data_IF_499785019128
#
_entry.id   IF_499785019128
#
_cell.length_a   1.000
_cell.length_b   1.000
_cell.length_c   1.000
_cell.angle_alpha   90.00
_cell.angle_beta   90.00
_cell.angle_gamma   90.00
#
_symmetry.space_group_name_H-M   'P 1'
#
loop_
_entity.id
_entity.type
_entity.pdbx_description
1 polymer ?
#
# COMPACT_ATOMS: atom_id res chain seq x y z
N UNK A 1 -0.79 34.63 8.02
CA UNK A 1 -1.05 32.93 8.55
C UNK A 1 -0.51 31.81 6.51
N UNK A 2 0.35 31.83 6.42
CA UNK A 2 0.58 31.16 5.06
C UNK A 2 0.84 29.58 5.15
N UNK A 3 -0.60 29.18 4.90
CA UNK A 3 -0.47 28.43 4.53
C UNK A 3 -0.03 27.51 3.26
N UNK A 4 1.08 27.08 3.59
CA UNK A 4 2.13 26.57 2.65
C UNK A 4 1.55 25.23 1.79
N UNK A 5 1.43 25.75 0.17
CA UNK A 5 0.89 24.48 -0.53
C UNK A 5 1.09 23.24 -0.04
N UNK A 6 1.05 22.20 0.80
CA UNK A 6 1.17 21.44 1.50
C UNK A 6 0.75 20.22 0.00
N UNK A 7 1.91 19.10 0.07
CA UNK A 7 1.61 18.17 -1.32
C UNK A 7 0.84 17.40 -0.78
N UNK A 8 -0.70 16.79 -1.26
CA UNK A 8 -1.33 16.01 -0.39
C UNK A 8 -0.45 14.56 -0.85
N UNK A 9 -0.45 13.57 0.34
CA UNK A 9 0.31 12.42 0.41
C UNK A 9 -0.83 11.66 -0.64
N UNK A 10 -1.58 11.84 -1.18
CA UNK A 10 -2.37 11.31 -2.12
C UNK A 10 -3.60 11.89 -3.04
N UNK A 11 -3.11 12.01 -3.78
CA UNK A 11 -4.05 12.88 -4.99
C UNK A 11 -5.07 12.13 -5.91
N UNK A 12 -6.31 12.16 -6.23
CA UNK A 12 -6.78 11.34 -7.29
C UNK A 12 -7.38 12.75 -8.04
N UNK A 13 -7.84 12.99 -9.19
CA UNK A 13 -7.93 13.84 -9.89
C UNK A 13 -9.10 13.18 -11.03
N UNK A 14 -10.34 13.07 -10.88
CA UNK A 14 -11.54 13.06 -12.23
C UNK A 14 -11.06 11.13 -12.61
N UNK A 15 -10.59 10.58 -11.78
CA UNK A 15 -9.99 9.28 -11.82
C UNK A 15 -11.19 7.95 -12.45
N UNK A 16 -11.30 7.67 -13.64
CA UNK A 16 -12.26 6.64 -13.78
C UNK A 16 -11.43 5.22 -14.13
N UNK A 17 -12.36 3.95 -14.07
CA UNK A 17 -11.75 3.11 -14.22
C UNK A 17 -12.67 1.82 -14.72
N UNK A 18 -12.10 1.45 -15.97
CA UNK A 18 -13.14 0.49 -16.98
C UNK A 18 -12.53 -1.01 -16.62
N UNK A 19 -13.12 -1.91 -16.78
CA UNK A 19 -12.62 -3.43 -16.93
C UNK A 19 -13.56 -3.59 -18.14
N UNK A 20 -13.15 -3.84 -19.67
CA UNK A 20 -14.14 -3.93 -20.80
C UNK A 20 -15.24 -3.02 -20.41
N UNK A 21 -16.43 -3.54 -20.41
CA UNK A 21 -17.68 -2.71 -20.17
C UNK A 21 -18.11 -2.38 -18.91
N UNK A 22 -17.51 -2.62 -17.70
CA UNK A 22 -17.76 -2.82 -16.66
C UNK A 22 -17.05 -1.59 -15.87
N UNK A 23 -17.65 -0.80 -15.62
CA UNK A 23 -17.26 0.40 -14.12
C UNK A 23 -16.93 -0.07 -13.36
N UNK A 24 -15.17 -0.14 -12.62
CA UNK A 24 -15.06 -0.34 -11.10
C UNK A 24 -14.97 0.94 -10.50
N UNK A 25 -14.80 2.31 -10.93
CA UNK A 25 -15.10 3.24 -10.36
C UNK A 25 -15.14 4.47 -11.74
N UNK A 26 -15.83 6.09 -11.65
CA UNK A 26 -16.10 6.84 -12.48
C UNK A 26 -16.28 7.92 -11.39
N UNK A 27 -15.43 8.71 -12.15
CA UNK A 27 -15.24 10.81 -12.08
C UNK A 27 -14.53 10.66 -10.54
N UNK A 28 -13.93 9.69 -9.97
CA UNK A 28 -13.44 10.16 -8.35
C UNK A 28 -12.47 11.05 -8.73
N UNK A 29 -12.16 12.24 -7.19
CA UNK A 29 -11.72 13.04 -7.46
C UNK A 29 -11.46 12.96 -5.79
N UNK A 30 -10.17 12.80 -4.86
CA UNK A 30 -10.16 13.27 -3.53
C UNK A 30 -8.63 13.64 -3.41
N UNK A 31 -8.24 14.26 -2.21
CA UNK A 31 -7.12 14.51 -1.87
C UNK A 31 -7.32 13.76 -0.15
N UNK A 32 -5.97 13.31 0.04
CA UNK A 32 -5.40 12.89 1.24
C UNK A 32 -3.74 13.44 2.13
N UNK A 33 -4.02 14.49 2.83
CA UNK A 33 -2.94 15.22 3.00
C UNK A 33 -2.10 14.65 3.94
N UNK A 34 -3.02 13.76 5.41
CA UNK A 34 -2.35 12.82 6.28
C UNK A 34 -3.53 12.64 7.24
N UNK A 35 -3.38 11.94 8.42
CA UNK A 35 -4.48 11.18 9.37
C UNK A 35 -5.05 9.93 8.78
N UNK A 36 -5.65 9.79 9.77
CA UNK A 36 -6.30 8.35 9.26
C UNK A 36 -7.82 8.62 8.01
N UNK A 37 -7.62 8.54 7.19
CA UNK A 37 -8.90 8.22 6.35
C UNK A 37 -9.98 6.69 6.01
N UNK A 38 -11.13 7.14 6.67
CA UNK A 38 -11.84 5.76 6.28
C UNK A 38 -12.40 5.68 4.50
N UNK A 39 -12.27 4.80 4.01
CA UNK A 39 -13.36 4.09 2.65
C UNK A 39 -14.47 3.71 3.20
N UNK A 40 -15.63 4.47 2.77
CA UNK A 40 -16.79 3.39 3.29
C UNK A 40 -17.63 2.91 1.79
N UNK A 41 -18.54 2.04 2.01
CA UNK A 41 -19.60 2.55 1.19
C UNK A 41 -19.72 0.70 1.11
N UNK A 42 -20.82 0.38 0.24
CA UNK A 42 -21.38 -1.01 0.06
C UNK A 42 -20.25 -2.23 -0.65
N UNK A 43 -21.03 -3.33 -0.96
CA UNK A 43 -19.75 -4.23 -1.91
C UNK A 43 -20.17 -3.57 -2.98
N UNK A 44 -19.01 -3.92 -4.19
CA UNK A 44 -19.13 -3.19 -5.57
C UNK A 44 -18.84 -1.87 -5.75
N UNK A 45 -19.03 -0.80 -4.46
CA UNK A 45 -18.96 0.64 -4.57
C UNK A 45 -17.13 1.17 -5.10
N UNK A 46 -16.47 0.10 -5.61
CA UNK A 46 -15.40 0.70 -6.27
C UNK A 46 -14.06 0.80 -5.24
N UNK A 47 -14.31 0.16 -3.74
CA UNK A 47 -13.26 0.60 -2.82
C UNK A 47 -11.99 -0.27 -2.97
N UNK A 48 -12.25 -1.13 -3.40
CA UNK A 48 -11.26 -2.44 -4.08
C UNK A 48 -9.97 -1.81 -5.12
N UNK A 49 -11.12 -1.68 -6.39
CA UNK A 49 -10.76 -0.74 -7.36
C UNK A 49 -9.62 0.82 -6.92
N UNK A 50 -10.29 1.56 -6.18
CA UNK A 50 -9.41 2.85 -5.58
C UNK A 50 -7.96 2.28 -5.28
N UNK A 51 -8.32 1.55 -4.32
CA UNK A 51 -7.01 0.92 -3.38
C UNK A 51 -5.88 0.05 -4.56
N UNK A 52 -6.55 -0.52 -5.57
CA UNK A 52 -5.38 -1.10 -6.63
C UNK A 52 -5.06 -0.24 -7.79
N UNK A 53 -5.53 0.97 -8.01
CA UNK A 53 -5.10 2.19 -8.66
C UNK A 53 -4.29 2.55 -7.74
N UNK A 54 -4.49 3.12 -6.17
CA UNK A 54 -3.07 3.86 -5.32
C UNK A 54 -2.15 2.76 -4.81
N UNK A 55 -1.86 1.67 -5.65
CA UNK A 55 -1.10 0.80 -5.20
C UNK A 55 -0.80 0.44 -6.68
N UNK A 56 -0.94 1.24 -7.73
CA UNK A 56 -0.04 1.17 -9.02
C UNK A 56 -0.44 -0.36 -9.52
N UNK A 57 -1.21 -1.24 -8.96
CA UNK A 57 -1.62 -2.65 -9.28
C UNK A 57 -2.39 -2.76 -11.03
N UNK A 58 -3.44 -1.07 -10.87
CA UNK A 58 -3.95 -1.05 -12.38
C UNK A 58 -3.40 0.53 -12.57
N UNK A 59 -3.94 1.08 -14.19
CA UNK A 59 -3.56 2.16 -14.30
C UNK A 59 -4.55 2.35 -14.29
N UNK A 60 -4.97 3.80 -14.39
CA UNK A 60 -6.37 4.81 -14.57
C UNK A 60 -6.72 4.52 -16.11
N UNK A 61 -8.00 4.54 -16.55
CA UNK A 61 -8.55 4.44 -17.70
C UNK A 61 -8.93 5.98 -17.89
N UNK A 62 -9.11 7.08 -17.13
CA UNK A 62 -9.10 8.77 -17.24
C UNK A 62 -8.74 9.21 -16.05
N UNK A 63 -8.29 10.40 -15.86
CA UNK A 63 -7.90 11.10 -15.10
C UNK A 63 -6.57 11.03 -14.41
N UNK A 64 -5.88 11.45 -12.80
CA UNK A 64 -4.88 11.37 -12.65
C UNK A 64 -4.76 10.47 -11.31
N UNK A 65 -3.58 9.74 -10.77
CA UNK A 65 -2.99 9.49 -9.63
C UNK A 65 -1.87 10.03 -9.06
N UNK A 66 -1.18 10.55 -7.77
CA UNK A 66 -0.57 11.01 -7.61
C UNK A 66 -0.15 10.68 -5.84
N UNK A 67 0.85 10.18 -5.94
CA UNK A 67 1.33 9.65 -4.51
C UNK A 67 2.54 10.77 -3.83
N UNK A 68 2.38 11.61 -2.96
CA UNK A 68 3.19 12.66 -2.49
C UNK A 68 3.85 13.48 -3.48
N UNK A 69 2.69 13.97 -4.97
CA UNK A 69 3.13 14.59 -6.37
C UNK A 69 3.28 13.93 -6.85
N UNK A 70 3.97 12.74 -7.20
CA UNK A 70 4.40 11.80 -7.73
C UNK A 70 3.74 10.81 -8.87
N UNK A 71 3.68 10.72 -10.24
CA UNK A 71 2.72 9.84 -10.94
C UNK A 71 3.78 8.67 -10.89
N UNK A 72 2.97 7.68 -9.89
CA UNK A 72 3.45 6.31 -9.68
C UNK A 72 3.64 5.47 -11.17
N UNK A 73 2.68 5.93 -12.50
CA UNK A 73 3.09 4.61 -13.70
C UNK A 73 4.67 5.59 -14.07
N UNK A 74 5.12 6.66 -13.60
CA UNK A 74 6.39 7.43 -14.79
C UNK A 74 7.24 7.51 -13.33
N UNK A 75 7.47 7.56 -12.02
CA UNK A 75 8.42 7.11 -10.99
C UNK A 75 7.38 6.15 -9.77
N UNK A 76 8.56 4.82 -9.60
CA UNK A 76 7.73 4.31 -8.92
C UNK A 76 8.23 4.24 -7.49
N UNK A 77 9.22 5.24 -7.32
CA UNK A 77 10.11 5.84 -5.71
C UNK A 77 9.15 6.21 -4.58
N UNK A 78 7.68 6.52 -5.02
CA UNK A 78 6.70 6.77 -3.85
C UNK A 78 5.99 6.08 -2.67
N UNK A 79 6.35 4.38 -3.52
CA UNK A 79 6.23 3.59 -3.17
C UNK A 79 7.11 2.52 -1.81
N UNK A 80 8.36 3.34 -1.70
CA UNK A 80 9.09 2.79 -0.95
C UNK A 80 8.76 3.98 0.42
N UNK A 81 7.86 4.20 0.27
CA UNK A 81 7.32 5.54 1.66
C UNK A 81 5.75 4.53 1.93
N UNK A 82 5.07 3.76 1.04
CA UNK A 82 4.15 2.74 1.60
C UNK A 82 3.80 1.27 1.72
N UNK A 83 3.25 1.28 2.87
CA UNK A 83 3.26 0.09 2.94
C UNK A 83 1.74 -0.12 2.74
N UNK A 84 1.59 -1.63 2.07
CA UNK A 84 -0.05 -1.93 2.00
C UNK A 84 -0.33 -3.63 2.60
N UNK A 85 -1.24 -3.54 3.49
CA UNK A 85 -2.08 -4.95 3.78
C UNK A 85 -3.23 -5.05 3.54
N UNK A 86 -3.17 -6.80 2.72
CA UNK A 86 -4.43 -6.70 1.84
C UNK A 86 -5.49 -7.83 2.67
N UNK A 87 -7.16 -7.17 2.97
CA UNK A 87 -7.61 -7.99 4.00
C UNK A 87 -7.69 -9.94 3.48
N UNK A 88 -7.25 -10.21 2.06
CA UNK A 88 -6.89 -11.71 1.57
C UNK A 88 -5.64 -12.01 1.06
N UNK A 89 -4.45 -11.21 1.85
CA UNK A 89 -3.05 -11.96 1.63
C UNK A 89 -3.00 -13.37 2.26
N UNK A 90 -2.90 -14.51 1.86
CA UNK A 90 -2.12 -15.58 2.36
C UNK A 90 -0.94 -15.63 1.94
N UNK A 91 -0.22 -15.71 3.63
CA UNK A 91 0.91 -15.69 3.96
C UNK A 91 1.10 -17.38 3.89
N UNK A 92 2.84 -17.62 3.26
CA UNK A 92 2.98 -18.53 3.03
C UNK A 92 3.36 -19.79 4.49
N UNK A 93 2.04 -20.60 4.50
CA UNK A 93 2.47 -20.81 6.02
C UNK A 93 3.44 -21.55 6.29
N UNK A 94 4.53 -22.44 5.81
CA UNK A 94 5.27 -22.91 6.19
C UNK A 94 6.60 -21.99 6.06
N UNK A 95 6.47 -20.87 6.14
CA UNK A 95 7.67 -19.62 6.63
C UNK A 95 7.61 -19.32 8.23
N UNK A 96 8.08 -19.24 9.04
CA UNK A 96 8.55 -18.72 10.43
C UNK A 96 7.99 -16.89 9.78
N UNK A 97 7.33 -16.63 11.36
CA UNK A 97 7.18 -15.06 11.27
C UNK A 97 8.67 -14.24 11.01
N UNK A 98 9.73 -14.66 11.40
CA UNK A 98 11.53 -14.42 11.53
C UNK A 98 11.45 -14.26 10.04
N UNK A 99 11.33 -15.68 9.21
CA UNK A 99 11.41 -15.51 7.44
C UNK A 99 10.71 -15.09 6.85
N UNK A 100 9.86 -14.83 7.25
CA UNK A 100 9.11 -13.85 6.43
C UNK A 100 9.43 -12.10 6.36
N UNK A 101 9.45 -11.84 7.17
CA UNK A 101 9.73 -10.65 7.68
C UNK A 101 10.56 -9.92 7.22
N UNK A 102 12.22 -11.06 7.64
CA UNK A 102 13.52 -10.87 6.73
C UNK A 102 13.82 -10.70 5.41
N UNK A 103 12.29 -11.57 4.97
CA UNK A 103 12.58 -11.66 3.34
C UNK A 103 12.01 -10.51 2.95
N UNK A 104 10.84 -9.99 3.37
CA UNK A 104 10.48 -8.87 2.83
C UNK A 104 11.15 -7.69 2.67
N UNK A 105 12.31 -8.02 4.21
CA UNK A 105 13.05 -6.75 4.07
C UNK A 105 13.86 -6.69 3.50
N UNK A 106 14.74 -8.20 3.10
CA UNK A 106 15.95 -8.27 2.04
C UNK A 106 14.85 -7.70 0.07
N UNK A 107 13.84 -8.03 0.19
CA UNK A 107 12.88 -7.35 -0.98
C UNK A 107 13.23 -5.89 -1.37
N UNK A 108 13.61 -5.13 0.04
CA UNK A 108 13.54 -3.90 0.10
C UNK A 108 15.44 -3.40 -0.45
N UNK A 109 16.03 -4.26 -0.39
CA UNK A 109 17.55 -3.85 -0.64
C UNK A 109 18.59 -4.32 0.61
N UNK A 110 17.81 -4.70 1.92
CA UNK A 110 18.33 -5.24 2.76
C UNK A 110 19.59 -6.13 2.78
N UNK A 111 20.80 -6.22 3.29
CA UNK A 111 21.62 -7.12 3.32
C UNK A 111 21.02 -8.37 4.10
N UNK A 112 21.07 -9.54 4.55
CA UNK A 112 21.01 -10.85 5.26
C UNK A 112 20.80 -10.31 6.91
N UNK A 113 21.91 -9.42 7.22
CA UNK A 113 22.04 -9.45 8.98
C UNK A 113 21.37 -8.59 9.32
N UNK A 114 20.90 -7.43 8.29
CA UNK A 114 20.13 -5.67 8.40
C UNK A 114 18.98 -6.31 8.46
N UNK A 115 18.23 -7.62 7.46
CA UNK A 115 17.19 -8.02 7.72
C UNK A 115 16.28 -8.93 8.54
N UNK A 116 17.28 -9.78 9.36
CA UNK A 116 17.10 -10.43 10.30
C UNK A 116 17.31 -9.53 11.92
N UNK A 117 17.90 -8.43 12.02
CA UNK A 117 18.13 -7.69 12.72
C UNK A 117 17.06 -6.90 13.04
N UNK A 118 16.03 -6.26 11.21
CA UNK A 118 14.76 -5.79 11.30
C UNK A 118 14.03 -6.32 11.61
N UNK A 119 13.65 -7.16 11.34
CA UNK A 119 12.95 -8.36 11.41
C UNK A 119 12.06 -8.33 13.03
N UNK A 120 13.38 -8.77 13.68
CA UNK A 120 12.79 -9.31 14.94
C UNK A 120 12.92 -7.97 15.74
N UNK A 121 13.30 -6.65 15.25
CA UNK A 121 13.04 -5.20 16.02
C UNK A 121 11.55 -5.21 15.72
N UNK A 122 11.19 -5.04 14.44
CA UNK A 122 9.50 -5.51 13.90
C UNK A 122 8.59 -6.28 14.88
N UNK A 123 9.10 -7.34 15.17
CA UNK A 123 7.94 -8.48 15.59
C UNK A 123 8.17 -8.37 17.16
N UNK A 124 9.65 -8.02 17.84
CA UNK A 124 8.90 -7.01 19.24
C UNK A 124 8.38 -6.03 19.29
N UNK A 125 8.04 -4.71 18.33
CA UNK A 125 7.03 -3.64 18.23
C UNK A 125 5.84 -3.89 18.28
N UNK A 126 5.36 -5.39 17.37
CA UNK A 126 4.12 -5.79 17.19
C UNK A 126 3.96 -7.09 18.28
N UNK A 127 4.48 -7.47 19.59
CA UNK A 127 4.76 -7.98 20.48
C UNK A 127 4.12 -9.63 20.20
N UNK A 128 4.98 -9.79 19.01
CA UNK A 128 5.18 -11.02 18.06
C UNK A 128 6.19 -11.71 18.18
N UNK A 129 7.63 -11.36 18.89
CA UNK A 129 8.66 -11.70 19.20
C UNK A 129 8.84 -13.20 19.71
N UNK A 130 8.61 -13.73 20.35
CA UNK A 130 8.41 -14.86 21.60
C UNK A 130 7.63 -15.68 20.06
N UNK A 131 7.00 -15.20 19.20
CA UNK A 131 6.57 -16.44 18.11
C UNK A 131 7.08 -16.49 16.85
N UNK A 132 8.35 -15.36 16.72
CA UNK A 132 8.94 -15.48 15.20
C UNK A 132 9.71 -16.90 15.15
N UNK A 133 9.75 -18.28 15.38
CA UNK A 133 9.91 -19.37 14.75
C UNK A 133 9.08 -20.14 14.45
N UNK A 134 7.51 -19.58 15.42
CA UNK A 134 6.73 -20.52 14.54
C UNK A 134 5.98 -20.50 13.34
N UNK A 135 5.47 -21.46 12.67
CA UNK A 135 5.13 -20.97 11.31
C UNK A 135 4.08 -20.33 11.16
N UNK A 136 3.78 -19.52 9.79
CA UNK A 136 2.38 -18.87 10.15
C UNK A 136 1.09 -19.08 10.15
N UNK A 137 1.31 -20.88 9.48
CA UNK A 137 -0.05 -21.26 9.04
C UNK A 137 -1.02 -22.04 10.51
#
# INVERSE_FOLDING_TARGET
MSDGNKVPSILVENVSKWYGQVIGINDVSLAIEGGVTGVLGPNGAGKSTLFKLLMGRIKPSQGSVKLFGIDPWEDTSPYRRIGYVSESERLYDWMTGLDFVSTLARLHGMTRNEAESRAEHVLKFVDLYDFRHNEIG
#
